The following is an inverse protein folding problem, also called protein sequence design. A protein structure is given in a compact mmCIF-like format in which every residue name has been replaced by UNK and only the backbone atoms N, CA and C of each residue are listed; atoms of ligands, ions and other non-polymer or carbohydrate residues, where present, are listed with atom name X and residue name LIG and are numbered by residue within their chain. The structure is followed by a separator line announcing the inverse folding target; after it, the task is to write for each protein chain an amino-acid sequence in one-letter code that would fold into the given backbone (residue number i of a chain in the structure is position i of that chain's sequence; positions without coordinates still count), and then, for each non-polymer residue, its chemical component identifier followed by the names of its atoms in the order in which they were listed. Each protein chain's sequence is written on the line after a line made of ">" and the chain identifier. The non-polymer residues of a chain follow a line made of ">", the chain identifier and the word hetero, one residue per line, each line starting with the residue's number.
data_IF_346816946758
#
_entry.id   IF_346816946758
#
_cell.length_a   1.000
_cell.length_b   1.000
_cell.length_c   1.000
_cell.angle_alpha   90.00
_cell.angle_beta   90.00
_cell.angle_gamma   90.00
#
_symmetry.space_group_name_H-M   'P 1'
#
loop_
_entity.id
_entity.type
_entity.pdbx_description
1 polymer ?
#
# COMPACT_ATOMS: atom_id res chain seq x y z
N UNK A 1 -22.80 -16.75 15.14
CA UNK A 1 -21.74 -16.22 14.82
C UNK A 1 -20.59 -17.08 14.73
N UNK A 2 -19.85 -17.72 13.49
CA UNK A 2 -18.64 -18.35 13.95
C UNK A 2 -17.58 -17.00 13.78
N UNK A 3 -16.56 -17.35 15.12
CA UNK A 3 -15.82 -16.91 15.19
C UNK A 3 -14.66 -17.09 14.06
N UNK A 4 -14.45 -16.44 13.10
CA UNK A 4 -13.37 -16.52 11.86
C UNK A 4 -11.92 -16.81 12.52
N UNK A 5 -11.45 -17.64 12.27
CA UNK A 5 -10.05 -18.26 13.01
C UNK A 5 -9.17 -16.81 12.76
N UNK A 6 -8.25 -16.38 13.51
CA UNK A 6 -7.24 -15.37 13.99
C UNK A 6 -6.38 -15.88 12.36
N UNK A 7 -6.21 -15.40 11.28
CA UNK A 7 -5.13 -16.14 10.79
C UNK A 7 -4.25 -15.15 10.77
N UNK A 8 -3.18 -16.30 11.20
CA UNK A 8 -1.36 -15.57 11.89
C UNK A 8 -0.71 -15.14 10.42
N UNK A 9 0.03 -14.49 10.30
CA UNK A 9 1.11 -13.53 9.29
C UNK A 9 2.10 -14.10 9.93
N UNK A 10 3.31 -14.19 9.27
CA UNK A 10 4.92 -13.83 9.39
C UNK A 10 5.18 -12.77 8.81
N UNK A 11 5.92 -11.87 9.74
CA UNK A 11 6.33 -11.00 9.47
C UNK A 11 8.36 -11.05 9.01
N UNK A 12 8.86 -10.90 7.95
CA UNK A 12 10.36 -11.56 7.74
C UNK A 12 10.81 -9.80 7.88
N UNK A 13 12.02 -10.02 8.81
CA UNK A 13 12.94 -8.80 9.17
C UNK A 13 12.03 -7.71 9.54
N UNK A 14 12.69 -7.02 10.41
CA UNK A 14 12.80 -5.44 11.06
C UNK A 14 11.89 -4.68 10.68
N UNK A 15 12.28 -4.33 9.05
CA UNK A 15 10.85 -3.45 8.54
C UNK A 15 9.40 -3.97 8.59
N UNK A 16 8.80 -4.57 8.21
CA UNK A 16 7.93 -5.78 8.49
C UNK A 16 7.43 -5.60 9.77
N UNK A 17 8.33 -6.41 10.99
CA UNK A 17 8.08 -5.98 12.27
C UNK A 17 8.03 -4.04 12.80
N UNK A 18 8.53 -3.89 12.73
CA UNK A 18 8.78 -2.25 13.28
C UNK A 18 7.10 -1.35 12.58
N UNK A 19 7.03 -1.93 11.15
CA UNK A 19 5.34 -1.31 11.11
C UNK A 19 4.59 -1.96 11.51
N UNK A 20 4.78 -3.23 11.83
CA UNK A 20 3.12 -4.07 12.42
C UNK A 20 3.18 -3.56 14.10
N UNK A 21 4.88 -3.00 14.53
CA UNK A 21 4.47 -2.38 15.69
C UNK A 21 3.81 -0.98 15.76
N UNK A 22 4.30 -0.09 14.57
CA UNK A 22 4.03 1.10 14.57
C UNK A 22 2.47 1.31 14.01
N UNK A 23 1.75 0.21 13.39
CA UNK A 23 0.50 1.11 13.03
C UNK A 23 -0.31 -0.25 13.97
N UNK A 24 -0.08 -1.41 13.94
CA UNK A 24 -1.45 -2.33 14.69
C UNK A 24 -0.32 -3.15 15.74
N UNK A 25 0.00 -2.24 17.33
CA UNK A 25 1.02 -3.41 18.23
C UNK A 25 0.11 -4.18 18.44
N UNK A 26 -1.22 -3.96 18.96
CA UNK A 26 -2.34 -5.12 19.36
C UNK A 26 -2.38 -6.67 18.93
N UNK A 27 -1.98 -6.74 17.43
CA UNK A 27 -1.86 -7.55 16.75
C UNK A 27 -0.76 -8.49 16.48
N UNK A 28 0.22 -7.87 16.95
CA UNK A 28 2.03 -8.54 16.88
C UNK A 28 1.76 -9.45 18.00
N UNK A 29 1.69 -10.67 18.12
CA UNK A 29 1.81 -11.89 19.19
C UNK A 29 3.58 -11.86 19.85
N UNK A 30 4.07 -12.07 19.34
CA UNK A 30 5.77 -12.69 18.93
C UNK A 30 6.70 -11.99 18.30
N UNK A 31 8.04 -11.69 18.68
CA UNK A 31 9.01 -11.27 18.14
C UNK A 31 10.26 -12.10 18.31
N UNK A 32 10.82 -12.77 17.33
CA UNK A 32 11.71 -13.50 17.13
C UNK A 32 13.20 -12.74 16.44
N UNK A 33 13.81 -12.77 17.80
CA UNK A 33 15.49 -11.49 17.53
C UNK A 33 16.73 -12.93 17.72
N UNK A 34 17.66 -12.75 16.43
CA UNK A 34 18.86 -13.70 16.85
C UNK A 34 19.75 -12.64 18.27
N UNK A 35 19.80 -12.00 17.96
CA UNK A 35 20.11 -11.02 19.03
C UNK A 35 19.62 -9.77 20.07
N UNK A 36 18.83 -9.85 21.29
CA UNK A 36 18.36 -8.59 21.56
C UNK A 36 19.31 -7.41 21.88
N UNK A 37 19.92 -7.09 21.79
CA UNK A 37 21.11 -5.87 21.64
C UNK A 37 20.81 -5.63 20.75
N UNK A 38 21.45 -6.13 19.08
CA UNK A 38 21.76 -6.44 17.47
C UNK A 38 20.33 -5.68 17.60
N UNK A 39 18.85 -6.31 17.99
CA UNK A 39 17.77 -5.74 17.44
C UNK A 39 17.50 -4.16 17.88
N UNK A 40 18.02 -4.00 18.86
CA UNK A 40 17.27 -2.93 20.47
C UNK A 40 18.49 -1.92 19.37
N UNK A 41 20.12 -2.16 18.80
CA UNK A 41 20.77 -1.07 17.83
C UNK A 41 20.07 -0.93 16.52
N UNK A 42 19.69 -2.01 16.10
CA UNK A 42 18.88 -1.80 14.31
C UNK A 42 17.60 -0.99 15.01
N UNK A 43 17.23 -0.95 16.10
CA UNK A 43 15.84 -0.07 16.01
C UNK A 43 16.09 1.41 16.67
N UNK A 44 17.06 1.35 17.52
CA UNK A 44 17.46 2.61 17.93
C UNK A 44 18.18 3.46 16.47
N UNK A 45 18.92 2.65 15.70
CA UNK A 45 18.63 3.65 13.96
C UNK A 45 17.68 3.99 13.40
N UNK A 46 16.69 3.07 13.20
CA UNK A 46 15.62 3.14 12.02
C UNK A 46 14.62 3.43 12.81
N UNK A 47 14.42 3.11 14.13
CA UNK A 47 12.48 3.08 14.39
C UNK A 47 12.95 3.37 15.54
N UNK A 48 13.38 4.42 16.65
CA UNK A 48 13.01 4.24 18.04
C UNK A 48 11.92 4.30 18.33
N UNK A 49 10.80 5.22 17.96
CA UNK A 49 9.57 5.17 18.46
C UNK A 49 8.89 3.48 18.81
N UNK A 50 9.61 2.75 18.20
CA UNK A 50 8.74 1.30 18.44
C UNK A 50 9.75 0.46 19.64
N UNK A 51 10.62 1.03 19.82
CA UNK A 51 11.51 0.57 20.82
C UNK A 51 11.12 -0.37 22.00
N UNK A 52 10.82 0.38 22.41
CA UNK A 52 9.86 -0.15 24.04
C UNK A 52 9.17 -1.50 23.74
N UNK A 53 8.36 -1.31 22.73
CA UNK A 53 7.35 -2.46 22.00
C UNK A 53 8.09 -4.00 21.52
N UNK A 54 9.00 -3.46 20.87
CA UNK A 54 9.78 -4.40 20.25
C UNK A 54 11.03 -5.25 21.70
N UNK A 55 11.25 -4.15 22.43
CA UNK A 55 11.73 -5.12 23.53
C UNK A 55 11.14 -5.75 24.35
N UNK A 56 9.81 -5.75 24.84
CA UNK A 56 8.13 -6.51 25.19
C UNK A 56 8.11 -7.26 25.24
N UNK A 57 8.11 -7.49 23.52
CA UNK A 57 7.87 -8.40 22.90
C UNK A 57 9.00 -9.57 22.10
N UNK A 58 10.44 -9.50 22.41
CA UNK A 58 11.48 -9.63 21.75
C UNK A 58 11.78 -11.02 22.32
N UNK A 59 11.74 -12.18 22.30
CA UNK A 59 12.29 -13.39 22.59
C UNK A 59 13.94 -13.54 21.33
N UNK A 60 14.75 -14.17 22.26
CA UNK A 60 15.88 -14.73 21.43
C UNK A 60 15.65 -16.05 20.56
N UNK A 61 16.31 -16.32 19.95
CA UNK A 61 15.78 -17.65 19.08
C UNK A 61 16.44 -17.90 17.30
N UNK A 62 16.39 -18.56 16.82
CA UNK A 62 16.47 -18.98 15.47
C UNK A 62 16.31 -17.64 14.53
N UNK A 63 16.88 -17.20 13.59
CA UNK A 63 15.96 -16.17 12.38
C UNK A 63 17.33 -16.44 11.85
N UNK A 64 16.31 -16.92 9.86
CA UNK A 64 17.11 -16.65 8.91
C UNK A 64 17.20 -15.21 8.64
N UNK A 65 16.25 -14.47 8.72
CA UNK A 65 16.45 -13.47 7.74
C UNK A 65 17.60 -12.62 8.58
N UNK A 66 18.36 -11.80 7.22
CA UNK A 66 19.80 -10.87 7.82
C UNK A 66 19.35 -10.08 8.58
N UNK A 67 18.29 -9.46 8.80
CA UNK A 67 18.57 -8.38 9.92
C UNK A 67 18.33 -9.37 11.32
N UNK A 68 18.36 -10.41 11.73
CA UNK A 68 18.22 -11.42 12.51
C UNK A 68 16.36 -10.84 13.72
N UNK A 69 16.02 -10.78 12.77
CA UNK A 69 14.29 -10.18 12.99
C UNK A 69 13.40 -10.89 12.43
N UNK A 70 12.65 -11.34 13.29
CA UNK A 70 10.86 -11.97 12.77
C UNK A 70 10.00 -11.35 13.41
N UNK A 71 8.46 -11.48 13.13
CA UNK A 71 7.84 -11.80 13.99
C UNK A 71 6.46 -11.99 13.42
N UNK A 72 5.38 -12.70 14.37
CA UNK A 72 4.38 -12.98 14.14
C UNK A 72 3.30 -12.31 14.41
N UNK A 73 2.31 -12.09 13.51
CA UNK A 73 0.86 -10.84 14.06
C UNK A 73 -0.43 -11.69 13.57
N UNK A 74 -1.68 -11.07 14.02
CA UNK A 74 -2.80 -11.33 13.87
C UNK A 74 -2.96 -10.52 12.27
N UNK A 75 -3.44 -11.20 11.26
CA UNK A 75 -3.99 -10.35 10.30
C UNK A 75 -5.53 -9.88 10.63
N UNK A 76 -5.22 -8.35 10.52
CA UNK A 76 -6.21 -7.05 10.47
C UNK A 76 -7.53 -7.70 9.80
N UNK A 77 -8.81 -7.79 10.91
CA UNK A 77 -9.85 -7.75 10.20
C UNK A 77 -9.84 -6.67 8.87
N UNK A 78 -10.77 -7.19 7.67
CA UNK A 78 -10.76 -6.41 6.28
C UNK A 78 -11.54 -5.92 7.04
N UNK A 79 -11.37 -4.41 6.36
CA UNK A 79 -12.39 -3.33 6.13
C UNK A 79 -12.59 -3.31 4.70
N UNK A 80 -13.51 -3.71 3.83
CA UNK A 80 -14.25 -3.85 3.07
C UNK A 80 -14.88 -2.22 2.68
N UNK A 81 -15.58 -1.12 3.72
CA UNK A 81 -15.83 0.35 3.64
C UNK A 81 -14.95 1.13 2.76
N UNK A 82 -13.60 1.03 2.73
CA UNK A 82 -12.84 1.28 1.41
C UNK A 82 -13.24 0.84 0.25
N UNK A 83 -13.70 -0.01 -0.34
CA UNK A 83 -14.22 0.00 -1.97
C UNK A 83 -15.41 1.10 -2.04
N UNK A 84 -15.86 1.59 -1.09
CA UNK A 84 -17.31 1.92 -1.70
C UNK A 84 -17.05 3.71 -1.09
N UNK A 85 -16.27 3.98 0.19
CA UNK A 85 -16.59 4.97 1.21
C UNK A 85 -15.13 5.36 1.21
N UNK A 86 -14.67 6.47 0.64
CA UNK A 86 -13.14 6.87 1.26
C UNK A 86 -13.21 8.34 0.74
N UNK A 87 -11.93 8.67 1.70
CA UNK A 87 -11.36 10.50 1.61
C UNK A 87 -9.87 10.61 0.81
N UNK A 88 -9.68 9.07 0.35
CA UNK A 88 -8.49 9.38 -0.29
C UNK A 88 -8.57 8.45 -1.11
N UNK A 89 -7.57 8.32 -2.45
CA UNK A 89 -7.66 7.06 -3.39
C UNK A 89 -7.30 5.47 -3.45
N UNK A 90 -8.39 4.45 -3.76
CA UNK A 90 -8.03 3.63 -3.53
C UNK A 90 -7.00 2.90 -4.65
N UNK A 91 -5.87 2.36 -4.57
CA UNK A 91 -5.48 1.73 -5.36
C UNK A 91 -5.83 -0.21 -5.39
N UNK A 92 -6.17 -0.12 -6.66
CA UNK A 92 -6.57 -1.59 -7.12
C UNK A 92 -5.72 -2.09 -8.08
N UNK A 93 -5.05 -3.26 -8.13
CA UNK A 93 -4.16 -3.85 -8.61
C UNK A 93 -5.14 -4.61 -10.07
N UNK A 94 -5.77 -5.03 -11.05
CA UNK A 94 -6.06 -6.26 -11.89
C UNK A 94 -4.86 -7.16 -12.18
N UNK A 95 -5.46 -7.97 -11.64
CA UNK A 95 -4.40 -9.14 -11.52
C UNK A 95 -3.09 -9.17 -11.61
N UNK A 96 -2.29 -8.56 -10.60
CA UNK A 96 -1.01 -7.88 -10.15
C UNK A 96 -0.38 -10.15 -10.60
N UNK A 97 0.71 -10.35 -11.12
CA UNK A 97 1.39 -11.53 -11.61
C UNK A 97 2.76 -11.54 -10.29
N UNK A 98 3.26 -10.53 -10.31
CA UNK A 98 4.31 -10.40 -9.28
C UNK A 98 3.97 -9.98 -8.06
N UNK A 99 4.24 -11.06 -6.91
CA UNK A 99 4.12 -10.14 -5.40
C UNK A 99 4.72 -9.69 -4.62
N UNK A 100 6.12 -9.61 -5.43
CA UNK A 100 7.06 -8.18 -4.94
C UNK A 100 6.46 -7.14 -5.77
N UNK A 101 5.73 -6.97 -6.77
CA UNK A 101 5.67 -5.19 -7.28
C UNK A 101 4.18 -5.32 -6.92
N UNK A 102 3.17 -6.66 -6.46
CA UNK A 102 2.44 -5.64 -5.88
C UNK A 102 2.25 -5.24 -4.45
N UNK A 103 3.48 -6.13 -3.13
CA UNK A 103 3.68 -5.52 -2.38
C UNK A 103 4.39 -4.26 -2.64
N UNK A 104 5.23 -3.91 -3.48
CA UNK A 104 6.07 -2.66 -3.59
C UNK A 104 5.03 -1.48 -3.88
N UNK A 105 3.96 -1.74 -4.48
CA UNK A 105 2.14 -0.95 -4.80
C UNK A 105 1.38 -0.59 -3.81
N UNK A 106 1.70 -1.35 -2.84
CA UNK A 106 1.26 -1.23 -1.30
C UNK A 106 1.76 -0.42 -0.74
N UNK A 107 2.79 -0.90 -0.74
CA UNK A 107 4.22 0.11 -0.32
C UNK A 107 4.03 1.56 -0.28
N UNK A 108 3.76 1.97 -1.54
CA UNK A 108 3.37 3.56 -2.16
C UNK A 108 2.16 3.56 -1.57
N UNK A 109 0.99 2.95 -1.99
CA UNK A 109 -0.24 3.69 -1.50
C UNK A 109 -0.17 3.79 0.22
N UNK A 110 0.22 3.05 1.14
CA UNK A 110 0.33 3.48 2.45
C UNK A 110 1.17 4.74 2.94
N UNK A 111 2.47 5.05 1.84
CA UNK A 111 3.28 5.88 1.97
C UNK A 111 2.63 7.18 1.28
N UNK A 112 1.93 7.64 0.29
CA UNK A 112 1.15 8.54 -0.17
C UNK A 112 -0.31 8.80 0.45
N UNK A 113 -0.56 7.50 1.92
CA UNK A 113 -1.96 7.84 2.16
C UNK A 113 -3.08 7.54 1.56
N UNK A 114 -2.85 6.45 0.57
CA UNK A 114 -4.18 6.13 -0.28
C UNK A 114 -5.00 5.65 0.91
N UNK A 115 -6.24 5.44 0.53
CA UNK A 115 -7.57 4.67 1.43
C UNK A 115 -7.51 3.23 1.75
N UNK A 116 -6.62 2.68 0.75
CA UNK A 116 -6.46 1.01 0.87
C UNK A 116 -5.78 0.71 -0.11
N UNK A 117 -5.37 -0.67 -0.32
CA UNK A 117 -5.29 -1.68 -1.70
C UNK A 117 -6.18 -2.53 -1.68
N UNK A 118 -6.12 -2.69 -3.25
CA UNK A 118 -6.94 -3.99 -3.13
C UNK A 118 -6.62 -4.77 -4.90
N UNK A 119 -6.70 -6.10 -4.63
CA UNK A 119 -6.33 -6.87 -5.75
C UNK A 119 -7.39 -7.73 -6.60
N UNK A 120 -7.85 -7.25 -7.56
CA UNK A 120 -8.19 -8.17 -8.23
C UNK A 120 -7.48 -9.42 -8.50
N UNK A 121 -8.26 -10.85 -9.03
CA UNK A 121 -7.78 -12.41 -9.84
C UNK A 121 -7.76 -12.54 -8.17
N UNK A 122 -6.34 -13.69 -8.31
CA UNK A 122 -6.01 -14.70 -7.73
C UNK A 122 -4.60 -14.71 -6.89
N UNK A 123 -4.28 -13.62 -7.27
CA UNK A 123 -2.45 -13.52 -6.18
C UNK A 123 -3.44 -12.63 -4.80
N UNK A 124 -3.10 -13.73 -3.26
CA UNK A 124 -3.97 -13.34 -2.22
C UNK A 124 -2.62 -12.01 -1.69
N UNK A 125 -3.34 -11.24 -1.27
CA UNK A 125 -2.88 -9.51 -0.74
C UNK A 125 -2.10 -10.32 0.38
N UNK A 126 -1.95 -11.00 1.31
CA UNK A 126 -1.18 -11.30 2.26
C UNK A 126 -0.76 -12.36 2.23
N UNK A 127 0.03 -12.80 1.09
CA UNK A 127 1.07 -13.78 0.70
C UNK A 127 1.91 -12.84 0.85
N UNK A 128 3.16 -13.72 2.00
CA UNK A 128 4.26 -13.79 2.42
C UNK A 128 5.26 -13.21 1.36
N UNK A 129 5.41 -13.39 -0.15
CA UNK A 129 5.76 -12.36 -0.94
C UNK A 129 5.38 -10.85 -1.04
N UNK A 130 3.98 -10.96 -1.25
CA UNK A 130 3.46 -9.57 -0.85
C UNK A 130 3.75 -8.68 0.06
N UNK A 131 3.51 -9.22 1.49
CA UNK A 131 3.86 -8.58 2.47
C UNK A 131 5.48 -8.59 2.74
N UNK A 132 5.96 -9.00 2.82
CA UNK A 132 7.71 -9.00 2.27
C UNK A 132 8.03 -7.45 1.43
N UNK A 133 6.92 -7.75 0.65
CA UNK A 133 7.20 -6.49 -0.85
C UNK A 133 6.95 -4.95 -0.29
N UNK A 134 6.01 -5.00 0.38
CA UNK A 134 5.33 -3.68 1.36
C UNK A 134 6.17 -3.79 2.70
N UNK A 135 7.19 -4.10 3.08
CA UNK A 135 7.73 -4.14 4.11
C UNK A 135 6.52 -4.11 5.66
N UNK A 136 5.76 -4.73 5.51
CA UNK A 136 4.82 -5.07 6.26
C UNK A 136 3.39 -3.74 6.29
N UNK A 137 3.83 -2.97 5.57
CA UNK A 137 2.85 -1.76 5.17
C UNK A 137 1.17 -1.97 5.34
N UNK A 138 0.84 -3.48 5.12
CA UNK A 138 -0.33 -3.55 5.41
C UNK A 138 -1.29 -3.77 6.46
N UNK A 139 -0.18 -3.25 7.55
CA UNK A 139 -0.95 -3.01 9.04
C UNK A 139 -1.31 -1.22 9.11
N UNK A 140 -0.93 -0.55 8.12
CA UNK A 140 -1.11 0.89 8.12
C UNK A 140 -1.97 1.58 7.54
N UNK A 141 -2.63 0.05 6.11
CA UNK A 141 -4.09 0.73 5.10
C UNK A 141 -4.79 -0.47 5.44
N UNK A 142 -5.99 -0.92 4.64
CA UNK A 142 -6.67 -1.80 4.67
C UNK A 142 -5.95 -2.19 3.10
N UNK A 143 -5.80 -3.77 3.22
CA UNK A 143 -4.99 -4.74 1.93
C UNK A 143 -6.59 -5.96 2.11
N UNK A 144 -6.83 -5.81 0.92
CA UNK A 144 -7.52 -6.82 0.40
C UNK A 144 -7.85 -7.42 -1.00
N UNK A 145 -9.03 -8.70 -1.01
CA UNK A 145 -9.01 -9.01 -2.25
C UNK A 145 -10.46 -8.44 -1.98
N UNK A 146 -11.01 -8.08 -4.14
CA UNK A 146 -12.14 -8.10 -3.96
C UNK A 146 -12.33 -8.22 -5.59
N UNK A 147 -14.09 -8.24 -6.32
CA UNK A 147 -14.51 -8.56 -6.87
C UNK A 147 -14.53 -6.98 -7.71
N UNK A 148 -14.58 -6.13 -8.95
CA UNK A 148 -14.46 -5.12 -9.88
C UNK A 148 -16.15 -4.61 -9.37
N UNK A 149 -17.00 -5.54 -9.29
CA UNK A 149 -18.19 -4.98 -9.04
C UNK A 149 -19.06 -4.55 -7.06
N UNK A 150 -17.44 -4.86 -6.52
CA UNK A 150 -17.93 -4.53 -4.86
C UNK A 150 -17.28 -2.71 -5.14
N UNK A 151 -16.67 -2.27 -6.10
CA UNK A 151 -15.69 -1.25 -6.07
C UNK A 151 -16.87 -0.14 -6.65
N UNK A 152 -16.89 1.13 -5.70
CA UNK A 152 -17.43 1.96 -6.37
C UNK A 152 -17.10 3.28 -6.27
N UNK A 153 -17.46 4.26 -7.13
CA UNK A 153 -16.40 5.82 -7.23
C UNK A 153 -15.80 5.67 -8.54
N UNK A 154 -15.65 6.91 -9.14
CA UNK A 154 -14.68 7.44 -9.87
C UNK A 154 -13.76 6.55 -10.42
N UNK A 155 -13.91 5.84 -11.06
CA UNK A 155 -12.52 4.53 -11.89
C UNK A 155 -11.79 5.17 -12.61
N UNK A 156 -10.41 5.41 -12.39
CA UNK A 156 -9.37 6.05 -13.42
C UNK A 156 -8.22 4.69 -13.52
N UNK A 157 -8.43 4.57 -14.69
CA UNK A 157 -7.97 2.72 -15.69
C UNK A 157 -6.58 3.61 -16.25
N UNK A 158 -5.56 3.48 -15.45
CA UNK A 158 -3.77 3.81 -16.40
C UNK A 158 -3.71 2.34 -17.29
N UNK A 159 -3.37 3.34 -18.50
CA UNK A 159 -3.00 2.84 -19.33
C UNK A 159 -1.97 3.69 -20.52
N UNK A 160 -1.04 3.61 -21.22
CA UNK A 160 -0.08 4.45 -22.09
C UNK A 160 -0.96 4.76 -23.05
N UNK A 161 -2.00 4.25 -24.02
CA UNK A 161 -2.78 4.70 -24.61
C UNK A 161 -3.99 5.55 -24.27
N UNK A 162 -4.35 5.95 -22.56
CA UNK A 162 -5.19 6.84 -22.16
C UNK A 162 -4.78 8.66 -22.35
N UNK A 163 -6.01 9.13 -22.37
CA UNK A 163 -5.91 10.61 -22.26
C UNK A 163 -4.67 11.26 -21.02
N UNK A 164 -4.34 11.88 -21.03
CA UNK A 164 -3.27 12.54 -20.26
C UNK A 164 -4.49 12.72 -18.90
N UNK A 165 -3.26 12.18 -18.03
CA UNK A 165 -3.32 12.16 -16.47
C UNK A 165 -3.77 13.44 -16.01
N UNK A 166 -4.98 13.42 -15.24
CA UNK A 166 -5.78 14.30 -14.57
C UNK A 166 -5.46 14.48 -13.05
N UNK A 167 -5.59 15.35 -12.48
CA UNK A 167 -5.88 15.72 -11.26
C UNK A 167 -6.94 14.46 -10.50
N UNK A 168 -6.42 13.36 -10.01
CA UNK A 168 -7.74 12.76 -9.16
C UNK A 168 -8.39 13.31 -8.08
N UNK A 169 -9.40 12.65 -7.97
CA UNK A 169 -10.17 13.15 -7.10
C UNK A 169 -10.14 12.28 -5.94
N UNK A 170 -10.26 12.48 -4.74
CA UNK A 170 -10.02 11.82 -3.13
C UNK A 170 -10.48 10.51 -3.16
N UNK A 171 -11.78 10.77 -3.92
CA UNK A 171 -12.52 9.23 -3.77
C UNK A 171 -12.31 8.25 -4.98
N UNK A 172 -11.57 8.75 -5.97
CA UNK A 172 -10.66 8.02 -6.74
C UNK A 172 -10.29 6.33 -6.59
N UNK A 173 -10.98 5.35 -7.48
CA UNK A 173 -10.26 4.38 -7.93
C UNK A 173 -9.12 4.57 -8.76
N UNK A 174 -7.82 4.32 -8.11
CA UNK A 174 -6.62 4.25 -9.69
C UNK A 174 -6.54 2.64 -9.69
N UNK A 175 -7.01 2.23 -10.83
CA UNK A 175 -6.52 0.90 -11.54
C UNK A 175 -5.06 0.84 -12.92
N UNK A 176 -4.53 -0.24 -11.84
CA UNK A 176 -3.06 -0.39 -12.78
C UNK A 176 -3.16 -2.05 -13.09
N UNK A 177 -3.30 -2.29 -13.96
CA UNK A 177 -2.94 -3.26 -15.11
C UNK A 177 -1.79 -4.49 -14.73
N UNK A 178 -2.09 -5.56 -14.74
CA UNK A 178 -1.02 -6.63 -14.93
C UNK A 178 0.76 -5.79 -15.80
N UNK A 179 1.78 -6.72 -15.18
CA UNK A 179 2.90 -6.52 -16.07
C UNK A 179 2.92 -7.11 -17.24
N UNK A 180 2.24 -8.07 -18.00
CA UNK A 180 2.02 -8.40 -19.47
C UNK A 180 0.93 -8.48 -20.09
N UNK A 181 0.06 -8.47 -19.37
CA UNK A 181 -1.33 -8.21 -19.78
C UNK A 181 -2.44 -6.58 -20.09
N UNK A 182 -1.62 -6.38 -19.11
CA UNK A 182 -2.04 -4.92 -19.18
C UNK A 182 -3.48 -4.54 -18.31
N UNK A 183 -4.48 -3.93 -18.56
CA UNK A 183 -5.59 -4.16 -17.83
C UNK A 183 -6.80 -4.91 -18.68
N UNK A 184 -7.64 -5.75 -17.83
CA UNK A 184 -8.82 -6.88 -18.12
C UNK A 184 -9.79 -5.64 -19.23
N UNK A 185 -10.38 -6.44 -19.88
CA UNK A 185 -11.28 -5.99 -20.56
C UNK A 185 -12.52 -5.28 -19.78
N UNK A 186 -12.96 -6.26 -18.54
CA UNK A 186 -13.89 -6.04 -18.05
C UNK A 186 -13.05 -4.43 -17.04
N UNK A 187 -12.06 -4.62 -16.51
CA UNK A 187 -11.50 -2.90 -16.48
C UNK A 187 -11.92 -1.81 -16.81
N UNK A 188 -11.55 -1.86 -18.00
CA UNK A 188 -11.84 -1.09 -19.35
C UNK A 188 -13.18 -0.59 -19.39
N UNK A 189 -13.65 -1.74 -19.63
CA UNK A 189 -15.04 -1.19 -19.51
C UNK A 189 -15.79 -0.69 -18.37
N UNK A 190 -15.32 -1.08 -17.33
CA UNK A 190 -15.90 -0.29 -16.01
C UNK A 190 -15.48 1.40 -15.68
N UNK A 191 -14.44 1.33 -16.32
CA UNK A 191 -13.73 2.77 -16.00
C UNK A 191 -14.28 3.72 -16.84
N UNK A 192 -14.54 4.89 -15.64
CA UNK A 192 -14.91 5.98 -16.09
C UNK A 192 -13.94 6.85 -16.74
N UNK A 193 -12.38 6.69 -16.99
CA UNK A 193 -11.65 7.18 -18.06
C UNK A 193 -10.23 6.61 -17.52
N UNK A 194 -9.93 6.30 -19.08
CA UNK A 194 -8.49 5.62 -19.20
C UNK A 194 -7.31 6.85 -19.27
N UNK A 195 -6.54 6.64 -18.50
CA UNK A 195 -5.61 7.95 -18.46
C UNK A 195 -4.28 7.34 -18.39
N UNK A 196 -3.13 8.31 -19.21
CA UNK A 196 -1.74 7.93 -19.25
C UNK A 196 -0.64 8.80 -18.47
N UNK A 197 -0.32 8.66 -17.63
CA UNK A 197 1.15 9.38 -16.77
C UNK A 197 1.99 9.28 -18.54
N UNK A 198 2.90 10.84 -18.51
CA UNK A 198 3.45 11.39 -19.75
C UNK A 198 4.79 10.36 -19.80
N UNK A 199 5.04 10.15 -20.65
CA UNK A 199 6.75 9.23 -20.82
C UNK A 199 7.05 10.10 -22.39
N UNK A 200 8.10 9.47 -22.46
CA UNK A 200 8.98 10.16 -23.78
C UNK A 200 8.79 9.18 -24.38
N UNK A 201 8.33 9.22 -26.11
CA UNK A 201 8.12 8.64 -27.10
C UNK A 201 9.30 7.54 -27.30
N UNK A 202 8.69 6.46 -27.50
CA UNK A 202 9.56 4.97 -27.61
C UNK A 202 9.47 4.26 -26.23
N UNK A 203 9.00 4.92 -25.10
CA UNK A 203 8.89 4.27 -24.06
C UNK A 203 7.29 3.74 -23.69
N UNK A 204 7.38 2.19 -24.10
CA UNK A 204 5.96 1.78 -23.75
C UNK A 204 5.01 1.68 -22.33
N UNK A 205 6.04 1.52 -21.40
CA UNK A 205 5.15 1.40 -20.02
C UNK A 205 6.41 1.55 -18.87
N UNK A 206 5.96 1.35 -18.06
CA UNK A 206 6.59 1.90 -16.17
C UNK A 206 6.27 0.64 -15.40
N UNK A 207 7.16 0.38 -14.98
CA UNK A 207 6.77 -0.83 -13.68
C UNK A 207 5.71 -0.38 -12.48
N UNK A 208 4.85 -1.25 -12.43
CA UNK A 208 3.65 -1.36 -11.52
C UNK A 208 3.94 -0.45 -11.04
N UNK A 209 4.94 -0.67 -9.41
CA UNK A 209 4.48 0.08 -8.16
C UNK A 209 4.99 1.72 -8.97
N UNK A 210 6.09 1.77 -9.92
CA UNK A 210 6.36 3.20 -10.23
C UNK A 210 5.11 4.07 -10.98
N UNK A 211 4.28 3.31 -11.42
CA UNK A 211 3.29 3.79 -12.06
C UNK A 211 2.65 4.05 -10.75
N UNK A 212 2.02 3.17 -10.01
CA UNK A 212 1.40 3.89 -8.61
C UNK A 212 1.82 5.07 -7.92
N UNK A 213 3.34 4.91 -7.84
CA UNK A 213 3.91 6.01 -6.90
C UNK A 213 3.71 7.45 -8.29
N UNK A 214 3.93 7.23 -9.04
CA UNK A 214 3.63 8.92 -10.02
C UNK A 214 2.31 9.25 -9.88
N UNK A 215 1.53 8.64 -9.87
CA UNK A 215 -0.19 8.66 -9.92
C UNK A 215 -0.78 9.25 -8.40
N UNK A 216 -0.48 8.61 -7.30
CA UNK A 216 -0.45 9.01 -6.41
C UNK A 216 0.25 10.48 -5.55
N UNK A 217 1.09 10.11 -5.73
CA UNK A 217 2.11 11.50 -5.44
C UNK A 217 1.92 12.75 -6.29
N UNK A 218 1.20 12.38 -7.59
CA UNK A 218 0.84 13.56 -8.05
C UNK A 218 -0.40 13.84 -7.72
N UNK A 219 -1.55 12.93 -7.21
CA UNK A 219 -2.66 13.94 -6.47
C UNK A 219 -2.28 13.98 -4.94
N UNK A 220 -1.19 13.35 -4.17
CA UNK A 220 -1.11 14.06 -2.63
C UNK A 220 -0.24 15.29 -2.83
N UNK A 221 0.22 15.89 -4.48
CA UNK A 221 1.37 16.76 -4.20
C UNK A 221 0.39 18.01 -4.58
N UNK A 222 -0.57 17.95 -5.61
CA UNK A 222 -1.64 18.59 -5.86
C UNK A 222 -2.57 19.05 -4.59
N UNK A 223 -2.88 18.34 -3.75
CA UNK A 223 -3.70 18.45 -2.73
C UNK A 223 -2.92 19.42 -1.89
N UNK A 224 -2.01 19.50 -1.43
CA UNK A 224 -0.59 20.14 -0.62
C UNK A 224 -0.32 21.22 -1.03
N UNK A 225 -0.68 22.08 -2.73
CA UNK A 225 -0.62 22.94 -2.99
C UNK A 225 -1.78 24.40 -2.83
N UNK A 226 -2.65 23.49 -2.21
CA UNK A 226 -3.91 24.08 -1.97
C UNK A 226 -4.15 24.73 -0.68
N UNK A 227 -3.94 25.49 -0.05
CA UNK A 227 -4.15 26.41 1.41
C UNK A 227 -3.83 27.70 0.53
N UNK A 228 -5.09 28.43 0.38
CA UNK A 228 -5.26 29.54 0.50
C UNK A 228 -4.47 30.59 -0.43
N UNK A 229 -5.05 30.33 -1.90
CA UNK A 229 -4.68 30.90 -3.35
C UNK A 229 -5.61 32.59 -3.26
N UNK A 230 -6.28 33.06 -2.13
CA UNK A 230 -6.77 33.97 -2.24
C UNK A 230 -6.75 35.11 -0.53
N UNK A 231 -5.43 35.33 -0.39
CA UNK A 231 -5.39 36.52 0.63
C UNK A 231 -5.66 37.56 -0.39
N UNK A 232 -6.37 38.68 -0.72
CA UNK A 232 -6.13 39.84 -1.65
C UNK A 232 -5.22 40.35 -0.90
N UNK A 233 -3.85 41.03 -1.97
CA UNK A 233 -2.99 42.38 -1.58
C UNK A 233 -4.03 43.32 -2.31
N UNK A 234 -5.22 43.79 -1.30
CA UNK A 234 -4.88 45.28 -1.36
C UNK A 234 -3.79 45.89 -1.34
N UNK A 235 -3.64 46.65 -2.40
CA UNK A 235 -2.72 48.01 -2.43
C UNK A 235 -3.61 48.94 -1.74
N UNK A 236 -2.92 49.97 -0.84
CA UNK A 236 -3.29 50.72 -0.37
C UNK A 236 -3.03 52.13 -1.38
N UNK A 237 -3.48 52.80 -2.24
CA UNK A 237 -3.01 53.81 -3.24
C UNK A 237 -2.60 54.90 -2.05
#
# INVERSE_FOLDING_TARGET
>A
MRQAGLVIVVLEGFHAVKHALRFAPALVRRITVASVSSALALCDALAPDVRELLLALAVEGPVKHPTGVQGEADRPLEDRSVLRQRSAPLVLLDDPRHPGNAGAAIRVAAAAGASGGALLGTLDPWHPAVLRGAAGLHFALPVLSCSLMEVAGPVFALDADGEPFPSLPDDAVLVVGSERAGLSVDTLARADRVVALPMRAGVSSLNLATAVSAALYAWRLAGLRTPGADAGTARPG
#
